data_IF_290780333674
#
_entry.id   IF_290780333674
#
_cell.length_a   1.000
_cell.length_b   1.000
_cell.length_c   1.000
_cell.angle_alpha   90.00
_cell.angle_beta   90.00
_cell.angle_gamma   90.00
#
_symmetry.space_group_name_H-M   'P 1'
#
loop_
_entity.id
_entity.type
_entity.pdbx_description
1 polymer ?
#
# COMPACT_ATOMS: atom_id res chain seq x y z
N UNK A 1 2.77 21.58 6.02
CA UNK A 1 3.43 22.58 6.63
C UNK A 1 2.84 24.09 6.60
N UNK A 2 2.13 24.61 5.12
CA UNK A 2 1.75 25.51 5.07
C UNK A 2 0.52 26.24 6.06
N UNK A 3 -0.57 25.01 5.95
CA UNK A 3 -2.02 25.24 7.70
C UNK A 3 -1.12 25.62 8.65
N UNK A 4 -0.44 24.75 9.11
CA UNK A 4 0.14 24.17 10.47
C UNK A 4 1.60 24.88 11.15
N UNK A 5 2.02 25.07 10.52
CA UNK A 5 3.40 25.88 10.44
C UNK A 5 4.13 25.14 11.33
N UNK A 6 4.48 23.90 11.38
CA UNK A 6 4.79 22.42 11.92
C UNK A 6 5.13 21.73 11.18
N UNK A 7 6.39 20.49 11.51
CA UNK A 7 6.58 19.25 10.92
C UNK A 7 5.42 18.96 10.77
N UNK A 8 4.96 18.19 9.11
CA UNK A 8 4.13 17.17 9.11
C UNK A 8 4.58 15.99 8.41
N UNK A 9 4.25 14.72 8.79
CA UNK A 9 3.99 13.54 8.24
C UNK A 9 2.52 13.24 7.73
N UNK A 10 2.46 12.90 6.50
CA UNK A 10 1.51 12.77 5.93
C UNK A 10 1.56 11.27 4.86
N UNK A 11 0.87 10.28 4.80
CA UNK A 11 0.77 8.89 4.61
C UNK A 11 -0.33 8.18 3.35
N UNK A 12 0.14 7.94 1.99
CA UNK A 12 -1.13 7.45 1.33
C UNK A 12 -0.53 5.91 0.57
N UNK A 13 -1.42 5.34 0.68
CA UNK A 13 -1.37 4.21 0.09
C UNK A 13 -2.39 3.62 -1.17
N UNK A 14 -1.77 2.57 -1.53
CA UNK A 14 -2.15 2.24 -3.24
C UNK A 14 -2.37 0.70 -3.71
N UNK A 15 -3.02 0.75 -4.10
CA UNK A 15 -2.69 -1.12 -4.84
C UNK A 15 -3.38 -1.10 -6.14
N UNK A 16 -1.97 -1.38 -6.84
CA UNK A 16 -1.63 -0.85 -8.34
C UNK A 16 -1.86 -2.41 -8.92
N UNK A 17 -2.47 -2.20 -10.20
CA UNK A 17 -2.68 -3.92 -10.62
C UNK A 17 -1.40 -3.64 -12.52
N UNK A 18 -0.72 -4.63 -12.21
CA UNK A 18 -0.04 -4.07 -13.47
C UNK A 18 -0.68 -4.33 -14.69
N UNK A 19 -2.03 -5.08 -15.05
CA UNK A 19 -2.45 -5.09 -16.08
C UNK A 19 -3.17 -3.99 -16.63
N UNK A 20 -3.73 -2.89 -15.65
CA UNK A 20 -4.25 -1.53 -15.78
C UNK A 20 -3.41 -0.41 -15.72
N UNK A 21 -1.99 -0.42 -15.88
CA UNK A 21 -1.18 0.78 -15.91
C UNK A 21 -1.07 0.93 -14.73
N UNK A 22 -1.34 0.16 -13.17
CA UNK A 22 -1.46 0.64 -12.22
C UNK A 22 -2.35 1.63 -11.29
N UNK A 23 -3.46 1.50 -11.96
CA UNK A 23 -4.85 1.12 -11.62
C UNK A 23 -5.58 0.40 -10.72
N UNK A 24 -5.65 0.70 -9.71
CA UNK A 24 -6.68 1.94 -9.26
C UNK A 24 -5.73 2.62 -8.30
N UNK A 25 -4.73 2.11 -8.13
CA UNK A 25 -3.83 3.02 -7.48
C UNK A 25 -3.82 3.83 -6.11
N UNK A 26 -3.64 5.59 -6.24
CA UNK A 26 -4.43 5.97 -5.29
C UNK A 26 -6.11 6.23 -5.25
N UNK A 27 -6.24 5.73 -6.30
CA UNK A 27 -8.19 5.79 -6.03
C UNK A 27 -8.73 4.38 -6.00
N UNK A 28 -7.71 3.50 -4.64
CA UNK A 28 -7.96 2.36 -4.12
C UNK A 28 -9.50 2.50 -3.62
N UNK A 29 -9.19 3.18 -2.49
CA UNK A 29 -10.24 3.74 -1.50
C UNK A 29 -11.67 3.48 -2.26
N UNK A 30 -11.78 4.15 -3.29
CA UNK A 30 -12.96 4.67 -4.11
C UNK A 30 -13.69 2.89 -4.84
N UNK A 31 -12.44 2.67 -5.20
CA UNK A 31 -12.67 1.64 -5.82
C UNK A 31 -12.98 0.14 -5.24
N UNK A 32 -12.73 0.29 -3.78
CA UNK A 32 -13.04 -1.21 -2.34
C UNK A 32 -14.31 -0.68 -2.32
N UNK A 33 -14.62 0.69 -2.10
CA UNK A 33 -15.91 1.21 -1.34
C UNK A 33 -17.05 0.79 -2.48
N UNK A 34 -16.63 0.52 -4.00
CA UNK A 34 -18.41 0.10 -4.67
C UNK A 34 -18.15 -1.41 -4.72
N UNK A 35 -17.11 -2.06 -4.94
CA UNK A 35 -16.40 -3.06 -5.35
C UNK A 35 -16.32 -4.19 -4.66
N UNK A 36 -15.82 -3.50 -3.68
CA UNK A 36 -15.29 -4.71 -2.50
C UNK A 36 -14.47 -5.25 -2.99
N UNK A 37 -13.85 -6.75 -1.82
CA UNK A 37 -12.17 -7.30 -2.43
C UNK A 37 -12.51 -8.02 -3.85
N UNK A 38 -14.12 -8.80 -3.69
CA UNK A 38 -14.50 -9.48 -5.03
C UNK A 38 -14.28 -8.64 -6.21
N UNK A 39 -15.33 -7.89 -6.11
CA UNK A 39 -15.08 -6.70 -7.11
C UNK A 39 -13.95 -6.41 -7.85
N UNK A 40 -12.83 -6.81 -6.48
CA UNK A 40 -11.31 -5.80 -7.48
C UNK A 40 -10.74 -7.25 -8.00
N UNK A 41 -11.26 -7.93 -7.47
CA UNK A 41 -10.48 -9.52 -8.12
C UNK A 41 -11.13 -9.59 -9.61
N UNK A 42 -12.27 -9.49 -9.64
CA UNK A 42 -13.07 -9.50 -11.30
C UNK A 42 -12.92 -8.20 -11.57
N UNK A 43 -12.41 -7.56 -11.53
CA UNK A 43 -11.90 -6.32 -12.47
C UNK A 43 -10.87 -6.51 -13.41
N UNK A 44 -10.69 -7.64 -13.06
CA UNK A 44 -8.99 -7.99 -13.82
C UNK A 44 -9.50 -9.60 -14.37
N UNK A 45 -10.53 -9.99 -14.66
CA UNK A 45 -11.11 -11.00 -14.91
C UNK A 45 -10.36 -10.93 -16.69
N UNK A 46 -10.92 -10.16 -17.36
CA UNK A 46 -10.34 -9.97 -19.03
C UNK A 46 -9.20 -10.22 -19.15
N UNK A 47 -8.05 -10.24 -18.11
CA UNK A 47 -6.45 -9.91 -18.40
C UNK A 47 -6.10 -11.50 -17.85
N UNK A 48 -4.97 -11.63 -18.24
CA UNK A 48 -4.54 -12.70 -17.96
C UNK A 48 -3.25 -12.45 -16.82
N UNK A 49 -2.94 -11.08 -16.70
CA UNK A 49 -1.24 -10.69 -15.69
C UNK A 49 -2.67 -10.04 -14.33
N UNK A 50 -2.48 -10.65 -13.33
CA UNK A 50 -2.91 -10.59 -12.26
C UNK A 50 -2.04 -10.17 -11.30
N UNK A 51 -0.88 -9.81 -11.72
CA UNK A 51 0.34 -9.34 -11.01
C UNK A 51 -0.16 -7.73 -10.42
N UNK A 52 0.41 -7.35 -9.53
CA UNK A 52 0.03 -6.18 -8.68
C UNK A 52 0.73 -5.78 -7.78
N UNK A 53 1.13 -4.74 -7.27
CA UNK A 53 1.90 -4.49 -6.27
C UNK A 53 0.68 -3.56 -5.48
N UNK A 54 1.17 -3.18 -4.04
CA UNK A 54 1.07 -2.18 -3.06
C UNK A 54 1.88 -1.50 -2.45
N UNK A 55 1.76 -0.09 -2.40
CA UNK A 55 3.00 0.94 -2.13
C UNK A 55 2.47 1.71 -1.19
N UNK A 56 3.14 2.00 -0.01
CA UNK A 56 2.67 2.70 1.50
C UNK A 56 3.82 4.16 0.87
N UNK A 57 3.54 5.37 0.73
CA UNK A 57 4.32 6.66 0.64
C UNK A 57 4.24 7.37 1.74
N UNK A 58 5.09 7.90 2.46
CA UNK A 58 5.27 8.86 3.42
C UNK A 58 6.18 9.89 3.23
N UNK A 59 5.03 10.88 3.28
CA UNK A 59 5.80 12.33 3.07
C UNK A 59 5.98 13.22 3.74
N UNK A 60 6.85 13.71 4.29
CA UNK A 60 7.34 14.13 5.51
C UNK A 60 7.78 15.87 5.16
N UNK A 61 7.62 16.77 5.87
CA UNK A 61 8.06 18.17 5.28
C UNK A 61 8.03 19.12 7.01
N UNK A 62 9.39 19.39 6.64
CA UNK A 62 10.30 20.01 8.20
C UNK A 62 9.49 21.51 8.43
N UNK A 63 9.36 21.86 7.43
CA UNK A 63 8.85 23.53 7.13
C UNK A 63 8.56 23.63 5.89
N UNK A 64 7.56 24.94 5.92
CA UNK A 64 6.96 25.09 4.79
C UNK A 64 7.96 26.10 3.60
N UNK A 65 8.88 25.86 3.88
CA UNK A 65 10.43 26.46 3.18
C UNK A 65 11.31 25.73 2.60
N UNK A 66 11.12 24.36 3.36
CA UNK A 66 12.00 22.76 3.06
C UNK A 66 11.03 21.86 2.31
N UNK A 67 11.86 21.10 0.77
CA UNK A 67 11.36 20.27 0.13
C UNK A 67 10.86 19.12 1.02
N UNK A 68 9.21 19.07 0.30
CA UNK A 68 8.82 17.58 1.20
C UNK A 68 9.60 16.51 0.63
N UNK A 69 10.40 15.37 1.40
CA UNK A 69 11.17 13.99 1.61
C UNK A 69 9.84 12.90 1.62
N UNK A 70 10.05 12.02 1.11
CA UNK A 70 9.13 10.96 0.63
C UNK A 70 10.19 9.84 0.99
N UNK A 71 9.08 8.69 1.48
CA UNK A 71 9.90 7.62 1.92
C UNK A 71 9.07 6.28 1.24
N UNK A 72 9.21 5.63 0.71
CA UNK A 72 8.43 4.40 -0.34
C UNK A 72 8.72 3.00 0.05
N UNK A 73 7.62 2.43 0.59
CA UNK A 73 7.92 0.81 0.10
C UNK A 73 6.65 0.63 -1.04
N UNK A 74 7.30 -0.80 -0.99
CA UNK A 74 6.31 -1.48 -2.47
C UNK A 74 6.42 -2.94 -1.58
N UNK A 75 5.39 -3.45 -2.04
CA UNK A 75 5.46 -5.21 -1.76
C UNK A 75 4.95 -5.57 -3.13
N UNK A 76 5.09 -6.33 -4.31
CA UNK A 76 4.81 -7.41 -4.68
C UNK A 76 4.08 -8.29 -4.67
N UNK A 77 2.90 -8.73 -5.47
CA UNK A 77 2.02 -9.59 -5.21
C UNK A 77 0.86 -10.10 -6.62
N UNK A 78 -0.15 -10.36 -6.30
CA UNK A 78 -1.00 -10.46 -7.06
C UNK A 78 -2.50 -10.35 -6.66
N UNK A 79 -3.76 -10.35 -7.99
CA UNK A 79 -4.93 -9.91 -6.92
C UNK A 79 -5.29 -11.43 -7.30
N UNK A 80 -6.03 -12.14 -6.23
CA UNK A 80 -6.82 -13.53 -6.46
C UNK A 80 -7.79 -13.12 -5.54
N UNK A 81 -9.18 -14.27 -6.09
CA UNK A 81 -10.62 -14.43 -5.36
C UNK A 81 -10.01 -14.58 -3.84
N UNK A 82 -10.86 -13.42 -3.24
CA UNK A 82 -10.57 -12.91 -1.64
C UNK A 82 -10.84 -14.48 -1.07
N UNK A 83 -9.51 -14.27 0.45
CA UNK A 83 -9.74 -14.84 1.43
C UNK A 83 -9.41 -14.93 2.73
N UNK A 84 -9.76 -14.99 3.29
CA UNK A 84 -9.39 -14.47 5.05
C UNK A 84 -10.31 -13.90 5.33
N UNK A 85 -10.37 -12.98 6.36
CA UNK A 85 -11.46 -12.03 7.21
C UNK A 85 -11.55 -10.55 6.16
N UNK A 86 -12.69 -10.36 5.54
CA UNK A 86 -13.18 -9.27 5.02
C UNK A 86 -13.35 -7.90 5.62
N UNK A 87 -13.67 -7.80 6.82
CA UNK A 87 -13.35 -6.75 7.63
C UNK A 87 -12.45 -5.16 7.11
N UNK A 88 -11.07 -5.68 6.96
CA UNK A 88 -10.11 -5.02 6.80
C UNK A 88 -9.54 -4.59 5.03
N UNK A 89 -10.10 -3.60 4.80
CA UNK A 89 -9.68 -3.41 3.38
C UNK A 89 -9.33 -4.35 2.12
N UNK A 90 -8.46 -4.25 1.27
CA UNK A 90 -8.14 -5.12 0.15
C UNK A 90 -7.48 -6.33 0.34
N UNK A 91 -7.12 -5.79 2.02
CA UNK A 91 -6.21 -7.04 2.07
C UNK A 91 -6.27 -9.07 1.77
N UNK A 92 -7.92 -9.12 1.53
CA UNK A 92 -8.41 -10.67 1.12
C UNK A 92 -7.89 -10.40 -0.06
N UNK A 93 -8.10 -9.98 -1.09
CA UNK A 93 -7.84 -9.65 -2.96
C UNK A 93 -5.99 -9.97 -2.60
N UNK A 94 -5.23 -9.94 -1.84
CA UNK A 94 -3.81 -9.63 -2.41
C UNK A 94 -3.09 -10.43 -1.49
N UNK A 95 -2.61 -11.11 -2.68
CA UNK A 95 -1.50 -12.23 -1.84
C UNK A 95 -0.04 -11.83 -2.27
N UNK A 96 1.08 -11.32 -1.31
CA UNK A 96 2.48 -10.93 -1.71
C UNK A 96 3.06 -11.98 -2.18
N UNK A 97 4.07 -11.76 -2.63
CA UNK A 97 5.06 -12.54 -3.80
C UNK A 97 5.69 -13.40 -2.72
N UNK A 98 6.06 -14.56 -2.89
CA UNK A 98 6.42 -15.63 -1.78
C UNK A 98 5.61 -16.22 -0.65
N UNK A 99 4.66 -15.51 -0.69
CA UNK A 99 3.51 -16.32 0.19
C UNK A 99 2.41 -16.47 -0.80
N UNK A 100 1.41 -17.84 -0.21
CA UNK A 100 0.29 -19.00 -0.23
C UNK A 100 -0.94 -18.37 0.05
N UNK A 101 -0.52 -16.89 1.30
CA UNK A 101 -1.87 -17.11 2.09
C UNK A 101 -1.92 -15.04 1.40
N UNK A 102 -3.07 -14.87 1.62
CA UNK A 102 -3.35 -13.20 1.30
C UNK A 102 -3.07 -12.57 3.03
N UNK A 103 -3.06 -10.94 2.26
CA UNK A 103 -2.65 -10.30 4.00
C UNK A 103 -3.70 -10.42 4.71
N UNK A 104 -4.79 -10.62 4.66
CA UNK A 104 -5.98 -10.82 4.82
C UNK A 104 -6.04 -12.60 5.96
N UNK A 105 -5.16 -13.65 5.74
CA UNK A 105 -5.07 -14.88 5.99
C UNK A 105 -3.63 -14.41 7.23
N UNK A 106 -2.92 -13.40 6.93
CA UNK A 106 -1.27 -13.62 7.70
C UNK A 106 -2.22 -12.91 9.26
N UNK A 107 -1.13 -13.62 9.93
CA UNK A 107 -1.27 -12.55 10.99
C UNK A 107 0.10 -11.61 11.20
N UNK A 108 -0.53 -10.50 12.14
CA UNK A 108 0.10 -8.93 12.32
C UNK A 108 1.18 -9.02 12.31
N UNK A 109 2.33 -10.09 12.67
CA UNK A 109 3.33 -10.34 13.21
C UNK A 109 4.00 -10.42 11.73
N UNK A 110 3.57 -11.59 11.16
CA UNK A 110 4.66 -11.74 9.34
C UNK A 110 3.94 -10.77 8.67
N UNK A 111 3.19 -10.42 8.72
CA UNK A 111 2.16 -8.89 7.61
C UNK A 111 3.32 -7.97 7.84
N UNK A 112 3.62 -7.55 9.44
CA UNK A 112 4.21 -6.37 9.37
C UNK A 112 6.06 -6.42 8.90
N UNK A 113 6.58 -7.62 8.99
CA UNK A 113 8.27 -7.96 7.88
C UNK A 113 8.11 -7.73 6.73
N UNK A 114 7.27 -8.00 5.84
CA UNK A 114 6.89 -7.28 4.38
C UNK A 114 6.41 -6.30 3.94
N UNK A 115 5.17 -6.02 4.79
CA UNK A 115 4.27 -4.97 4.33
C UNK A 115 4.86 -3.56 3.66
N UNK A 116 4.55 -3.03 2.70
CA UNK A 116 4.37 -1.85 1.69
C UNK A 116 4.84 -0.96 2.50
N UNK A 117 3.87 -0.38 3.83
CA UNK A 117 3.97 0.27 5.15
C UNK A 117 5.26 0.23 5.93
N UNK A 118 5.51 -0.90 6.48
CA UNK A 118 6.79 -1.64 7.23
C UNK A 118 7.73 -0.96 6.24
N UNK A 119 8.25 -1.00 5.14
CA UNK A 119 8.90 -1.01 4.53
C UNK A 119 9.26 0.56 4.56
N UNK A 120 8.38 1.24 3.69
CA UNK A 120 8.20 2.64 4.00
C UNK A 120 8.89 3.36 5.13
N UNK A 121 7.91 3.39 6.70
CA UNK A 121 8.86 3.24 7.74
C UNK A 121 9.72 3.59 8.08
N UNK A 122 10.64 1.89 7.76
CA UNK A 122 11.79 1.41 7.93
C UNK A 122 12.53 2.72 7.13
N UNK A 123 12.47 3.12 5.79
CA UNK A 123 13.13 4.72 5.48
C UNK A 123 13.00 5.96 6.44
N UNK A 124 11.97 5.45 6.55
CA UNK A 124 11.63 7.32 7.71
C UNK A 124 12.45 7.53 8.73
N UNK A 125 12.01 6.33 9.46
CA UNK A 125 13.07 5.65 10.57
C UNK A 125 14.56 5.68 10.70
N UNK A 126 14.93 5.03 9.17
CA UNK A 126 16.54 5.42 9.48
C UNK A 126 16.76 6.48 9.08
N UNK A 127 16.18 7.61 7.76
CA UNK A 127 16.34 9.17 8.07
C UNK A 127 16.22 10.07 9.09
N UNK A 128 15.66 9.48 10.15
CA UNK A 128 15.81 9.99 11.36
C UNK A 128 17.06 9.84 12.09
N UNK A 129 17.38 8.73 12.10
CA UNK A 129 18.11 8.21 13.29
C UNK A 129 19.52 8.28 12.70
N UNK A 130 19.33 8.59 11.22
CA UNK A 130 21.26 9.40 10.74
C UNK A 130 21.07 11.03 10.13
N UNK A 131 20.15 11.41 11.17
CA UNK A 131 19.84 12.61 11.11
C UNK A 131 20.87 13.65 11.80
N UNK A 132 22.47 13.73 11.58
CA UNK A 132 23.32 14.42 12.94
C UNK A 132 22.81 15.79 12.56
#
# INVERSE_FOLDING_TARGET
SQQLQRPVIVEDTCLCFNALGGLPGPYIKWFLKNLKPNGLHKLLAGFEDKTAYAQCIFAYCESSSKPVLLFEGRTNGRIVEPRGETNFGWDPCFEPEGFSQTYAEMGSAVKNTISHRSKALAQLKNYFENKS
#
